data_IF_220814997027
#
_entry.id   IF_220814997027
#
_cell.length_a   1.000
_cell.length_b   1.000
_cell.length_c   1.000
_cell.angle_alpha   90.00
_cell.angle_beta   90.00
_cell.angle_gamma   90.00
#
_symmetry.space_group_name_H-M   'P 1'
#
loop_
_entity.id
_entity.type
_entity.pdbx_description
1 polymer ?
#
# COMPACT_ATOMS: atom_id res chain seq x y z
N UNK A 1 17.98 1.45 27.44
CA UNK A 1 18.49 3.46 26.76
C UNK A 1 17.20 3.77 27.04
N UNK A 2 16.12 3.30 26.56
CA UNK A 2 14.60 4.51 27.32
C UNK A 2 14.70 5.12 28.32
N UNK A 3 15.21 4.35 29.65
CA UNK A 3 14.86 5.15 30.74
C UNK A 3 15.52 5.97 30.85
N UNK A 4 16.55 6.86 30.81
CA UNK A 4 16.93 8.02 30.52
C UNK A 4 16.92 8.57 30.00
N UNK A 5 15.82 8.75 29.08
CA UNK A 5 15.54 9.76 28.38
C UNK A 5 14.31 10.31 28.70
N UNK A 6 13.25 9.14 29.56
CA UNK A 6 12.08 9.56 30.36
C UNK A 6 12.97 10.46 31.39
N UNK A 7 14.05 10.05 32.25
CA UNK A 7 14.47 10.69 33.61
C UNK A 7 14.92 12.10 33.13
N UNK A 8 15.65 12.34 32.28
CA UNK A 8 16.39 13.42 31.33
C UNK A 8 15.22 14.50 30.92
N UNK A 9 14.27 14.05 30.32
CA UNK A 9 13.10 14.82 29.76
C UNK A 9 12.44 15.12 30.73
N UNK A 10 12.01 14.26 31.95
CA UNK A 10 11.02 14.43 33.04
C UNK A 10 11.85 15.86 33.65
N UNK A 11 13.41 15.82 34.08
CA UNK A 11 14.03 17.04 34.70
C UNK A 11 13.80 18.05 33.81
N UNK A 12 14.22 18.39 32.46
CA UNK A 12 13.91 19.37 31.68
C UNK A 12 12.37 19.66 31.54
N UNK A 13 11.59 19.38 31.90
CA UNK A 13 10.13 19.54 31.98
C UNK A 13 10.26 20.22 32.88
N UNK A 14 10.71 19.96 34.29
CA UNK A 14 10.41 20.56 35.49
C UNK A 14 11.34 21.66 35.59
N UNK A 15 12.55 21.95 35.06
CA UNK A 15 13.59 23.07 34.81
C UNK A 15 12.47 24.12 34.32
N UNK A 16 12.15 23.91 32.82
CA UNK A 16 11.25 24.61 32.08
C UNK A 16 10.03 24.79 33.07
N UNK A 17 9.34 24.29 33.77
CA UNK A 17 8.02 24.33 34.10
C UNK A 17 8.52 25.55 35.47
N UNK A 18 10.13 25.42 36.03
CA UNK A 18 10.63 26.37 37.51
C UNK A 18 10.69 27.83 36.33
N UNK A 19 11.77 27.75 35.85
CA UNK A 19 12.06 28.83 34.97
C UNK A 19 11.47 29.83 34.41
N UNK A 20 10.72 29.37 33.29
CA UNK A 20 9.95 29.61 31.93
C UNK A 20 8.31 29.56 31.95
N UNK A 21 7.84 28.96 33.38
CA UNK A 21 6.37 29.01 33.56
C UNK A 21 5.66 29.93 33.77
N UNK A 22 4.69 30.36 32.92
CA UNK A 22 3.67 31.48 33.42
C UNK A 22 3.56 31.62 34.75
N UNK A 23 4.35 33.00 35.91
CA UNK A 23 3.45 33.12 36.74
C UNK A 23 1.97 33.36 36.73
N UNK A 24 1.49 33.71 36.04
CA UNK A 24 -0.13 34.50 35.55
C UNK A 24 -1.33 33.77 35.11
N UNK A 25 -1.24 32.13 35.50
CA UNK A 25 -2.26 31.08 35.15
C UNK A 25 -2.59 31.03 33.93
N UNK A 26 -2.53 31.85 33.30
CA UNK A 26 -3.41 31.87 31.27
C UNK A 26 -3.13 30.78 31.00
N UNK A 27 -1.88 30.11 30.68
CA UNK A 27 -1.35 28.77 29.90
C UNK A 27 -1.63 27.51 30.48
N UNK A 28 -2.99 26.79 30.21
CA UNK A 28 -3.49 25.64 30.76
C UNK A 28 -2.24 24.25 30.87
N UNK A 29 -1.40 24.67 29.94
CA UNK A 29 -0.25 23.83 29.62
C UNK A 29 1.08 23.77 30.44
N UNK A 30 1.05 24.97 31.13
CA UNK A 30 2.70 25.27 31.41
C UNK A 30 2.16 25.98 33.42
N UNK A 31 1.09 26.08 33.42
CA UNK A 31 0.90 26.35 34.96
C UNK A 31 0.36 25.19 36.18
N UNK A 32 0.50 23.42 35.68
CA UNK A 32 0.34 22.29 36.38
C UNK A 32 1.96 21.89 35.65
N UNK A 33 2.48 21.85 36.69
CA UNK A 33 3.86 20.83 37.02
C UNK A 33 4.01 19.74 36.81
N UNK A 34 2.80 18.87 37.00
CA UNK A 34 2.88 17.45 36.36
C UNK A 34 2.80 17.37 35.02
N UNK A 35 1.60 18.20 34.19
CA UNK A 35 1.77 18.13 33.17
C UNK A 35 2.93 18.49 32.01
N UNK A 36 3.66 19.74 32.84
CA UNK A 36 5.17 19.79 31.65
C UNK A 36 6.21 18.91 31.83
N UNK A 37 5.99 18.06 33.34
CA UNK A 37 7.08 17.04 33.49
C UNK A 37 6.67 15.74 32.67
N UNK A 38 5.06 15.36 32.48
CA UNK A 38 4.46 14.64 31.53
C UNK A 38 4.81 14.81 30.04
N UNK A 39 5.25 16.07 29.52
CA UNK A 39 5.48 16.25 27.96
C UNK A 39 6.56 16.29 28.11
N UNK A 40 7.43 16.71 29.03
CA UNK A 40 9.29 16.58 29.03
C UNK A 40 9.69 15.45 28.93
N UNK A 41 8.89 14.09 29.62
CA UNK A 41 9.43 12.71 29.49
C UNK A 41 8.79 11.95 28.30
N UNK A 42 7.54 12.73 27.81
CA UNK A 42 7.45 11.90 26.33
C UNK A 42 8.17 12.57 25.28
N UNK A 43 8.72 13.79 25.15
CA UNK A 43 9.50 14.39 23.63
C UNK A 43 10.62 14.20 24.38
N UNK A 44 11.56 13.67 25.33
CA UNK A 44 12.35 13.16 25.47
C UNK A 44 12.62 11.89 25.38
N UNK A 45 12.01 10.79 25.54
CA UNK A 45 11.93 9.74 25.02
C UNK A 45 11.58 9.37 23.47
N UNK A 46 10.97 10.35 22.93
CA UNK A 46 11.50 10.56 21.47
C UNK A 46 12.50 10.82 20.98
N UNK A 47 12.74 11.73 21.21
CA UNK A 47 13.97 12.56 20.53
C UNK A 47 15.23 11.35 21.04
N UNK A 48 15.76 10.67 21.96
CA UNK A 48 16.50 9.46 22.01
C UNK A 48 16.46 8.75 21.09
N UNK A 49 14.71 8.44 20.44
CA UNK A 49 14.66 7.03 19.83
C UNK A 49 15.43 7.18 18.49
N UNK A 50 15.24 8.88 17.59
CA UNK A 50 15.86 9.21 16.97
C UNK A 50 17.46 9.14 16.56
N UNK A 51 18.03 9.22 17.85
CA UNK A 51 19.52 9.55 17.87
C UNK A 51 20.26 8.20 17.54
N UNK A 52 19.94 7.14 18.47
CA UNK A 52 20.30 5.85 18.65
C UNK A 52 20.13 4.86 17.41
N UNK A 53 20.66 5.42 16.10
CA UNK A 53 20.66 4.66 14.97
C UNK A 53 21.60 3.05 15.39
N UNK A 54 20.20 2.25 14.47
CA UNK A 54 20.91 1.27 14.83
C UNK A 54 19.69 -0.18 14.93
N UNK A 55 19.44 -0.86 13.93
CA UNK A 55 18.79 -2.23 14.25
C UNK A 55 18.37 -2.67 15.05
N UNK A 56 17.01 -2.02 15.57
CA UNK A 56 15.78 -2.98 16.16
C UNK A 56 14.65 -2.83 16.30
N UNK A 57 14.21 -4.20 15.12
CA UNK A 57 12.51 -4.27 15.25
C UNK A 57 11.78 -3.24 15.14
N UNK A 58 10.70 -3.09 14.43
CA UNK A 58 9.47 -2.54 13.63
C UNK A 58 9.01 -1.71 15.03
N UNK A 59 9.38 -0.88 15.57
CA UNK A 59 8.56 -0.09 16.48
C UNK A 59 6.79 -0.34 16.49
N UNK A 60 6.32 -0.26 17.61
CA UNK A 60 4.61 -0.47 17.45
C UNK A 60 4.18 0.81 16.96
N UNK A 61 5.09 1.91 16.98
CA UNK A 61 3.73 3.09 16.12
C UNK A 61 4.02 2.26 14.42
N UNK A 62 4.97 1.86 14.25
CA UNK A 62 4.96 1.04 12.78
C UNK A 62 3.22 0.56 12.51
N UNK A 63 3.18 -0.20 13.62
CA UNK A 63 1.39 -1.41 13.62
C UNK A 63 0.24 -0.30 13.39
N UNK A 64 0.40 1.18 13.91
CA UNK A 64 -0.79 2.09 14.24
C UNK A 64 -1.09 2.62 12.52
N UNK A 65 0.30 2.80 11.75
CA UNK A 65 0.16 3.16 10.72
C UNK A 65 1.12 2.79 9.10
N UNK A 66 1.10 1.18 10.04
CA UNK A 66 1.39 0.07 8.37
C UNK A 66 0.08 0.25 8.06
N UNK A 67 -0.13 0.80 6.76
CA UNK A 67 -1.14 0.42 6.12
C UNK A 67 -0.17 -1.21 5.22
N UNK A 68 -0.62 -2.46 6.26
CA UNK A 68 -0.64 -3.07 5.68
C UNK A 68 -1.84 -3.55 4.37
N UNK A 69 -1.14 -3.27 3.48
CA UNK A 69 -1.69 -3.38 2.18
C UNK A 69 -2.29 -5.38 1.84
N UNK A 70 -3.42 -5.40 2.44
CA UNK A 70 -3.79 -6.76 2.42
C UNK A 70 -3.49 -6.89 1.02
N UNK A 71 -3.11 -7.24 0.83
CA UNK A 71 -2.99 -8.21 -0.79
C UNK A 71 -3.59 -8.43 -1.11
N UNK A 72 -4.65 -7.87 -1.96
CA UNK A 72 -6.19 -8.51 -2.06
C UNK A 72 -6.41 -9.11 -3.71
N UNK A 73 -5.16 -9.24 -4.12
CA UNK A 73 -5.00 -10.29 -5.25
C UNK A 73 -3.61 -11.18 -5.10
N UNK A 74 -3.72 -12.15 -6.05
CA UNK A 74 -1.98 -13.13 -6.43
C UNK A 74 -1.53 -12.25 -7.10
N UNK A 75 -0.44 -12.31 -6.96
CA UNK A 75 1.22 -12.46 -8.43
C UNK A 75 1.62 -13.65 -8.81
N UNK A 76 1.06 -13.67 -10.43
CA UNK A 76 1.42 -14.65 -11.13
C UNK A 76 2.46 -14.72 -11.75
N UNK A 77 3.50 -15.51 -12.20
CA UNK A 77 4.25 -15.52 -13.48
C UNK A 77 3.20 -15.70 -14.61
N UNK A 78 4.14 -16.09 -15.57
CA UNK A 78 4.39 -16.50 -16.96
C UNK A 78 4.05 -18.06 -17.26
N UNK A 79 4.60 -18.87 -16.53
CA UNK A 79 4.25 -20.31 -15.87
C UNK A 79 3.41 -20.66 -15.61
N UNK A 80 3.04 -19.51 -14.55
CA UNK A 80 1.18 -19.92 -13.46
C UNK A 80 0.11 -19.81 -14.39
N UNK A 81 0.38 -18.80 -15.39
CA UNK A 81 -0.67 -17.99 -16.25
C UNK A 81 -0.88 -19.31 -17.44
N UNK A 82 0.27 -20.00 -18.00
CA UNK A 82 0.11 -21.06 -19.27
C UNK A 82 -1.44 -22.00 -19.47
N UNK A 83 -1.50 -22.35 -17.57
CA UNK A 83 -2.91 -23.21 -17.76
C UNK A 83 -3.83 -22.74 -17.34
N UNK A 84 -3.75 -21.45 -16.95
CA UNK A 84 -5.19 -20.29 -16.90
C UNK A 84 -5.93 -20.00 -17.81
N UNK A 85 -5.31 -19.74 -18.96
CA UNK A 85 -5.56 -18.87 -20.16
C UNK A 85 -6.91 -20.10 -21.16
N UNK A 86 -6.82 -21.64 -20.97
CA UNK A 86 -7.30 -22.29 -21.69
C UNK A 86 -8.72 -23.15 -20.40
N UNK A 87 -8.62 -22.34 -19.74
CA UNK A 87 -9.18 -22.80 -18.50
C UNK A 87 -10.73 -21.92 -18.16
N UNK A 88 -11.91 -22.39 -18.95
CA UNK A 88 -13.28 -21.50 -18.60
C UNK A 88 -13.54 -20.93 -17.17
N UNK A 89 -12.90 -21.19 -16.15
CA UNK A 89 -13.13 -20.56 -14.58
C UNK A 89 -12.57 -19.25 -14.72
N UNK A 90 -11.36 -18.87 -15.36
CA UNK A 90 -10.72 -17.67 -15.55
C UNK A 90 -11.42 -16.81 -16.67
N UNK A 91 -10.86 -15.69 -16.50
CA UNK A 91 -11.22 -14.65 -17.62
C UNK A 91 -9.98 -13.74 -17.71
N UNK A 92 -9.27 -13.51 -18.45
CA UNK A 92 -8.05 -12.93 -18.80
C UNK A 92 -8.53 -11.73 -19.55
N UNK A 93 -7.81 -10.82 -18.73
CA UNK A 93 -7.86 -8.72 -18.67
C UNK A 93 -6.87 -8.50 -19.51
N UNK A 94 -6.87 -7.94 -20.41
CA UNK A 94 -5.87 -6.79 -21.05
C UNK A 94 -6.09 -5.51 -20.48
N UNK A 95 -5.02 -5.01 -19.91
CA UNK A 95 -5.61 -3.13 -19.49
C UNK A 95 -4.50 -2.25 -20.05
N UNK A 96 -4.15 -2.76 -21.17
CA UNK A 96 -3.01 -1.60 -22.02
C UNK A 96 -4.32 -0.98 -22.73
N UNK A 97 -3.38 0.18 -23.68
CA UNK A 97 -4.07 0.84 -24.46
C UNK A 97 -4.60 0.29 -25.71
N UNK A 98 -5.86 0.18 -26.58
CA UNK A 98 -5.76 0.44 -27.62
C UNK A 98 -4.49 0.02 -29.07
N UNK A 99 -3.74 1.03 -28.47
CA UNK A 99 -2.45 0.78 -29.55
C UNK A 99 -1.57 0.11 -29.00
N UNK A 100 -1.20 -0.39 -27.92
CA UNK A 100 -0.73 -1.66 -27.72
C UNK A 100 -1.61 -3.31 -27.91
N UNK A 101 -2.71 -3.25 -27.75
CA UNK A 101 -3.36 -4.31 -28.40
C UNK A 101 -3.27 -4.84 -30.13
N UNK A 102 -2.81 -3.52 -30.86
CA UNK A 102 -3.04 -3.85 -32.25
C UNK A 102 -1.84 -4.21 -32.36
N UNK A 103 -0.43 -3.66 -31.43
CA UNK A 103 0.50 -4.87 -31.69
C UNK A 103 0.89 -6.31 -31.33
N UNK A 104 0.06 -6.17 -30.98
CA UNK A 104 -0.15 -7.84 -30.32
C UNK A 104 -0.60 -8.31 -28.89
N UNK A 105 -1.27 -9.37 -28.58
CA UNK A 105 -1.76 -9.77 -27.05
C UNK A 105 -1.26 -11.03 -26.95
N UNK A 106 -1.97 -11.48 -25.49
CA UNK A 106 -1.66 -12.86 -25.01
C UNK A 106 -2.63 -13.59 -26.00
N UNK A 107 -2.37 -14.60 -26.52
CA UNK A 107 -3.33 -15.86 -26.96
C UNK A 107 -4.45 -16.05 -25.83
N UNK A 108 -6.02 -16.11 -26.13
CA UNK A 108 -6.49 -16.60 -25.04
C UNK A 108 -7.09 -15.18 -23.74
N UNK A 109 -6.61 -13.92 -24.39
CA UNK A 109 -7.19 -13.02 -23.96
C UNK A 109 -8.82 -13.07 -24.21
N UNK A 110 -9.33 -12.63 -23.33
CA UNK A 110 -10.93 -12.57 -22.95
C UNK A 110 -11.61 -11.37 -23.07
N UNK A 111 -10.66 -9.72 -22.65
CA UNK A 111 -11.65 -8.93 -22.78
C UNK A 111 -10.18 -7.52 -22.49
N UNK A 112 -10.48 -6.81 -23.08
CA UNK A 112 -9.81 -5.37 -23.60
C UNK A 112 -10.35 -4.19 -22.58
N UNK A 113 -9.78 -3.80 -21.91
CA UNK A 113 -10.44 -3.06 -21.12
C UNK A 113 -9.19 -1.53 -20.67
N UNK A 114 -8.89 -0.21 -20.86
CA UNK A 114 -8.42 0.50 -21.46
C UNK A 114 -8.20 1.17 -19.80
N UNK A 115 -6.56 0.87 -19.21
CA UNK A 115 -6.71 1.78 -17.55
C UNK A 115 -6.49 2.66 -17.45
N UNK A 116 -6.16 3.42 -18.77
CA UNK A 116 -6.67 4.98 -18.86
C UNK A 116 -7.61 5.59 -19.28
N UNK A 117 -8.71 4.51 -19.93
CA UNK A 117 -9.81 5.33 -19.87
C UNK A 117 -10.71 5.64 -18.75
N UNK A 118 -11.43 7.24 -19.37
CA UNK A 118 -12.22 7.45 -18.15
C UNK A 118 -13.74 6.67 -17.70
N UNK A 119 -13.65 5.73 -18.58
CA UNK A 119 -15.01 4.59 -18.52
C UNK A 119 -14.64 3.40 -17.70
N UNK A 120 -13.12 3.30 -17.66
CA UNK A 120 -12.13 1.96 -16.93
C UNK A 120 -13.25 1.48 -15.71
N UNK A 121 -13.48 2.52 -14.70
CA UNK A 121 -13.97 1.65 -13.46
C UNK A 121 -15.87 1.13 -13.65
N UNK A 122 -16.33 1.91 -14.67
CA UNK A 122 -17.85 1.33 -15.28
C UNK A 122 -17.46 -0.13 -15.89
N UNK A 123 -16.36 0.08 -16.77
CA UNK A 123 -16.58 -1.35 -17.49
C UNK A 123 -16.28 -2.70 -16.48
N UNK A 124 -15.23 -1.92 -15.22
CA UNK A 124 -15.03 -3.27 -14.35
C UNK A 124 -16.00 -3.44 -13.56
N UNK A 125 -17.12 -2.75 -13.32
CA UNK A 125 -18.22 -2.80 -12.21
C UNK A 125 -19.47 -3.67 -13.55
N UNK A 126 -19.36 -3.94 -14.84
CA UNK A 126 -20.36 -4.61 -15.33
C UNK A 126 -19.66 -6.17 -15.78
N UNK A 127 -18.14 -6.27 -14.99
CA UNK A 127 -18.07 -7.71 -14.95
C UNK A 127 -18.65 -8.64 -13.79
N UNK A 128 -18.81 -9.91 -13.96
CA UNK A 128 -19.01 -10.73 -12.98
C UNK A 128 -17.52 -11.08 -11.46
N UNK A 129 -18.12 -10.31 -10.31
CA UNK A 129 -17.86 -10.42 -9.20
C UNK A 129 -17.12 -11.98 -8.61
N UNK A 130 -18.12 -12.87 -9.02
CA UNK A 130 -17.69 -14.36 -8.73
C UNK A 130 -16.88 -14.83 -9.72
N UNK A 131 -16.48 -15.08 -10.64
CA UNK A 131 -15.36 -15.16 -11.35
C UNK A 131 -13.98 -14.69 -11.20
N UNK A 132 -12.94 -15.96 -11.52
CA UNK A 132 -11.60 -15.81 -11.27
C UNK A 132 -11.50 -15.00 -12.40
N UNK A 133 -10.37 -13.97 -12.06
CA UNK A 133 -9.69 -12.63 -13.26
C UNK A 133 -8.25 -12.79 -13.32
N UNK A 134 -7.55 -13.11 -14.54
CA UNK A 134 -6.01 -12.79 -14.42
C UNK A 134 -6.12 -11.48 -15.16
N UNK A 135 -5.06 -11.03 -14.61
CA UNK A 135 -5.12 -9.16 -15.39
C UNK A 135 -3.66 -9.17 -15.82
N UNK A 136 -3.00 -8.42 -16.69
CA UNK A 136 -1.87 -8.05 -17.32
C UNK A 136 -1.87 -6.55 -17.74
N UNK A 137 -0.95 -6.14 -18.14
CA UNK A 137 -0.37 -5.31 -19.09
C UNK A 137 1.05 -5.40 -19.53
N UNK A 138 1.68 -4.33 -19.90
CA UNK A 138 2.99 -4.47 -20.56
C UNK A 138 3.73 -5.15 -19.13
N UNK A 139 3.82 -4.50 -17.94
CA UNK A 139 5.24 -4.73 -17.24
C UNK A 139 4.27 -5.52 -15.70
N UNK A 140 3.08 -5.24 -15.51
CA UNK A 140 2.53 -5.90 -14.38
C UNK A 140 2.25 -4.62 -13.34
N UNK A 141 2.38 -3.40 -13.44
CA UNK A 141 2.04 -2.52 -12.95
C UNK A 141 0.62 -2.03 -13.01
N UNK A 142 0.35 -1.49 -13.64
CA UNK A 142 -1.08 -1.25 -14.26
C UNK A 142 -1.76 -2.22 -14.20
N UNK A 143 -1.65 -3.38 -14.24
CA UNK A 143 -2.32 -4.59 -13.95
C UNK A 143 -2.59 -4.69 -12.02
N UNK A 144 -1.74 -4.24 -11.13
CA UNK A 144 -1.40 -4.49 -10.11
C UNK A 144 -2.52 -2.99 -9.81
N UNK A 145 -2.48 -2.29 -9.94
CA UNK A 145 -3.34 -1.09 -9.79
C UNK A 145 -5.00 -1.65 -10.16
N UNK A 146 -5.37 -1.78 -11.00
CA UNK A 146 -6.78 -2.61 -11.73
C UNK A 146 -6.82 -3.82 -10.80
N UNK A 147 -6.71 -4.73 -10.40
CA UNK A 147 -6.55 -5.27 -9.23
C UNK A 147 -6.88 -4.87 -8.33
N UNK A 148 -6.32 -4.11 -7.17
CA UNK A 148 -6.48 -2.90 -6.53
C UNK A 148 -7.91 -2.36 -6.34
N UNK A 149 -7.96 -1.69 -7.49
CA UNK A 149 -9.35 -1.12 -8.05
C UNK A 149 -10.64 -1.86 -8.36
N UNK A 150 -10.44 -3.25 -8.12
CA UNK A 150 -11.71 -4.50 -8.58
C UNK A 150 -11.71 -5.00 -7.25
N UNK A 151 -10.71 -4.82 -6.67
CA UNK A 151 -10.70 -5.24 -5.30
C UNK A 151 -11.65 -4.80 -4.35
N UNK A 152 -11.51 -3.30 -4.70
CA UNK A 152 -12.37 -2.49 -3.96
C UNK A 152 -13.60 -2.24 -4.62
N UNK A 153 -13.94 -3.04 -5.68
CA UNK A 153 -15.45 -2.98 -6.35
C UNK A 153 -15.88 -4.76 -5.63
N UNK A 154 -15.33 -5.37 -4.94
CA UNK A 154 -16.05 -6.49 -4.05
C UNK A 154 -15.42 -7.91 -4.94
N UNK A 155 -14.54 -7.84 -5.92
CA UNK A 155 -13.72 -8.85 -6.73
C UNK A 155 -12.69 -9.56 -6.20
N UNK A 156 -13.09 -10.71 -5.53
CA UNK A 156 -12.03 -11.45 -4.59
C UNK A 156 -11.36 -12.43 -4.80
N UNK A 157 -11.31 -13.05 -6.38
CA UNK A 157 -10.40 -13.72 -7.17
C UNK A 157 -9.51 -12.73 -8.62
N UNK A 158 -8.59 -12.45 -7.77
CA UNK A 158 -8.02 -11.95 -8.80
C UNK A 158 -6.20 -12.05 -8.86
N UNK A 159 -6.37 -11.87 -9.95
CA UNK A 159 -4.24 -12.43 -10.18
C UNK A 159 -3.90 -11.36 -11.32
N UNK A 160 -2.64 -11.02 -10.67
CA UNK A 160 -1.88 -10.13 -11.64
C UNK A 160 -0.65 -10.84 -12.16
N UNK A 161 -0.43 -11.00 -13.72
CA UNK A 161 0.60 -11.56 -14.66
C UNK A 161 1.68 -10.18 -14.00
N UNK A 162 2.73 -10.96 -13.25
CA UNK A 162 3.89 -10.19 -12.38
C UNK A 162 5.30 -10.28 -13.78
N UNK A 163 5.43 -8.91 -14.37
CA UNK A 163 6.25 -8.80 -15.71
C UNK A 163 5.31 -8.60 -16.56
N UNK A 164 4.04 -8.73 -16.82
CA UNK A 164 3.21 -8.54 -17.70
C UNK A 164 3.65 -9.06 -19.17
N UNK A 165 3.15 -8.65 -20.64
CA UNK A 165 3.22 -9.35 -21.66
C UNK A 165 5.13 -8.86 -21.79
N UNK A 166 5.80 -8.02 -21.58
CA UNK A 166 7.28 -8.40 -21.61
C UNK A 166 7.64 -9.58 -20.90
N UNK A 167 7.27 -10.22 -20.11
CA UNK A 167 7.97 -11.76 -19.77
C UNK A 167 7.11 -12.43 -20.20
N UNK A 168 6.31 -12.67 -21.32
CA UNK A 168 5.45 -13.66 -21.27
C UNK A 168 6.20 -13.96 -22.99
N UNK A 169 6.12 -16.06 -22.59
CA UNK A 169 7.07 -16.92 -23.44
C UNK A 169 5.89 -17.44 -24.02
N UNK A 170 4.67 -17.48 -24.19
CA UNK A 170 3.89 -18.04 -24.77
C UNK A 170 3.38 -17.46 -26.30
N UNK A 171 2.15 -18.17 -26.89
CA UNK A 171 1.93 -17.54 -28.02
C UNK A 171 1.24 -15.31 -27.91
N UNK A 172 1.03 -14.58 -28.73
CA UNK A 172 0.92 -14.18 -29.47
C UNK A 172 0.34 -13.44 -30.97
N UNK A 173 -1.29 -12.79 -30.61
CA UNK A 173 -1.86 -12.90 -31.34
C UNK A 173 -1.91 -11.54 -31.46
N UNK A 174 -2.46 -10.89 -33.21
CA UNK A 174 -2.05 -9.60 -33.65
C UNK A 174 -3.44 -9.73 -34.79
N UNK A 175 -3.99 -8.70 -34.23
CA UNK A 175 -5.58 -8.82 -35.28
C UNK A 175 -5.14 -7.77 -36.60
#
# INVERSE_FOLDING_TARGET
MTYIGIIVGGVAGFLYWKFVGCTSGACPLTSNKFISIAYGALLGSLLLSTVAGSTTKQGFFGKLFGKDSVKTFININAEELKPMINDPGFVVIDVRTPGEWKSGYIAGTDKFIDFHSSDFENQIRELDNSKAYVIYCRSGNRSAKACEIMSKNGFTNLHNLSGGINKWDGEIKKD
#
